data_IF_050072172305
#
_entry.id   IF_050072172305
#
_cell.length_a   1.000
_cell.length_b   1.000
_cell.length_c   1.000
_cell.angle_alpha   90.00
_cell.angle_beta   90.00
_cell.angle_gamma   90.00
#
_symmetry.space_group_name_H-M   'P 1'
#
loop_
_entity.id
_entity.type
_entity.pdbx_description
1 polymer ?
#
# COMPACT_ATOMS: atom_id res chain seq x y z
N UNK A 1 30.15 10.25 19.52
CA UNK A 1 29.24 8.84 20.03
C UNK A 1 28.85 8.39 21.37
N UNK A 2 30.07 8.46 21.98
CA UNK A 2 29.82 7.72 23.14
C UNK A 2 28.82 8.66 24.69
N UNK A 3 29.74 10.38 24.29
CA UNK A 3 29.11 11.47 24.85
C UNK A 3 27.54 11.27 24.58
N UNK A 4 27.13 11.44 23.55
CA UNK A 4 25.59 11.23 23.10
C UNK A 4 24.55 10.27 23.52
N UNK A 5 25.43 9.10 23.43
CA UNK A 5 24.25 7.66 24.28
C UNK A 5 24.54 7.92 25.61
N UNK A 6 25.57 8.76 26.28
CA UNK A 6 25.56 8.65 27.85
C UNK A 6 24.30 9.77 28.04
N UNK A 7 24.90 10.86 27.60
CA UNK A 7 23.47 12.09 27.73
C UNK A 7 22.38 11.94 27.40
N UNK A 8 21.78 10.93 26.85
CA UNK A 8 20.55 10.63 26.09
C UNK A 8 20.17 9.04 26.40
N UNK A 9 21.06 8.41 27.35
CA UNK A 9 20.80 6.97 27.88
C UNK A 9 19.92 6.32 26.52
N UNK A 10 20.65 6.69 25.20
CA UNK A 10 20.01 5.41 23.88
C UNK A 10 21.12 4.74 23.58
N UNK A 11 21.61 3.47 23.33
CA UNK A 11 21.99 2.77 23.13
C UNK A 11 22.25 2.47 21.09
N UNK A 12 23.38 2.90 20.78
CA UNK A 12 23.34 3.19 19.33
C UNK A 12 23.63 1.29 18.63
N UNK A 13 23.00 1.41 17.57
CA UNK A 13 23.53 -0.50 16.89
C UNK A 13 25.21 -0.20 16.67
N UNK A 14 25.69 -1.40 16.97
CA UNK A 14 27.05 -1.67 16.81
C UNK A 14 27.23 -1.40 15.47
N UNK A 15 28.76 -0.82 15.59
CA UNK A 15 29.38 -0.13 14.90
C UNK A 15 30.15 -1.46 13.57
N UNK A 16 29.97 -2.95 13.73
CA UNK A 16 30.89 -3.17 13.56
C UNK A 16 29.69 -3.89 12.58
N UNK A 17 28.30 -3.85 13.07
CA UNK A 17 27.22 -4.25 12.17
C UNK A 17 26.95 -3.47 11.12
N UNK A 18 27.22 -2.03 11.08
CA UNK A 18 27.49 -0.93 10.20
C UNK A 18 28.27 -1.12 9.17
N UNK A 19 29.56 -1.32 9.52
CA UNK A 19 30.68 -1.94 8.93
C UNK A 19 30.82 -2.51 8.41
N UNK A 20 29.96 -3.99 8.77
CA UNK A 20 29.60 -5.25 7.66
C UNK A 20 28.60 -4.81 6.38
N UNK A 21 27.75 -3.90 6.90
CA UNK A 21 26.85 -3.53 5.91
C UNK A 21 27.38 -2.63 4.92
N UNK A 22 28.27 -1.96 5.43
CA UNK A 22 29.03 -0.79 3.87
C UNK A 22 29.76 -1.65 3.28
N UNK A 23 30.72 -2.82 3.93
CA UNK A 23 31.36 -3.80 3.02
C UNK A 23 30.74 -4.81 1.83
N UNK A 24 29.44 -5.10 2.42
CA UNK A 24 28.93 -5.49 1.57
C UNK A 24 27.49 -4.64 0.43
N UNK A 25 27.53 -3.40 0.64
CA UNK A 25 26.77 -2.65 -0.10
C UNK A 25 28.20 -2.55 -1.50
N UNK A 26 29.30 -2.11 -0.86
CA UNK A 26 30.47 -1.57 -1.77
C UNK A 26 31.77 -3.06 -2.51
N UNK A 27 30.55 -4.57 -2.47
CA UNK A 27 31.09 -5.53 -2.71
C UNK A 27 31.45 -5.54 -4.21
N UNK A 28 30.10 -5.46 -4.53
CA UNK A 28 30.02 -6.10 -5.69
C UNK A 28 28.27 -5.15 -5.97
N UNK A 29 27.85 -5.20 -7.05
CA UNK A 29 26.21 -4.82 -7.60
C UNK A 29 25.51 -6.21 -7.35
N UNK A 30 25.88 -7.77 -7.63
CA UNK A 30 24.61 -8.11 -7.71
C UNK A 30 24.62 -8.84 -6.25
N UNK A 31 25.81 -8.80 -5.43
CA UNK A 31 25.35 -8.99 -3.70
C UNK A 31 25.11 -7.91 -3.14
N UNK A 32 24.95 -6.91 -3.58
CA UNK A 32 23.93 -5.75 -2.87
C UNK A 32 22.73 -5.83 -3.13
N UNK A 33 22.54 -6.22 -4.69
CA UNK A 33 21.19 -6.12 -5.53
C UNK A 33 20.28 -7.73 -4.55
N UNK A 34 21.19 -8.83 -4.46
CA UNK A 34 20.49 -10.00 -3.91
C UNK A 34 20.15 -9.89 -2.17
N UNK A 35 21.08 -8.70 -1.72
CA UNK A 35 21.51 -8.43 -0.19
C UNK A 35 20.18 -7.69 0.07
N UNK A 36 19.68 -6.37 -1.07
CA UNK A 36 18.57 -5.85 -0.83
C UNK A 36 17.18 -6.30 -1.08
N UNK A 37 17.13 -7.27 -2.48
CA UNK A 37 16.07 -8.38 -2.28
C UNK A 37 15.76 -9.18 -1.37
N UNK A 38 17.10 -9.80 -0.52
CA UNK A 38 16.69 -10.58 0.89
C UNK A 38 15.60 -9.73 1.88
N UNK A 39 16.31 -8.45 2.22
CA UNK A 39 15.95 -8.04 2.98
C UNK A 39 13.94 -7.35 2.75
N UNK A 40 14.14 -6.95 1.67
CA UNK A 40 12.66 -6.48 1.34
C UNK A 40 11.86 -7.89 0.90
N UNK A 41 12.10 -8.95 0.56
CA UNK A 41 11.81 -10.09 0.48
C UNK A 41 10.88 -10.57 2.24
N UNK A 42 11.99 -10.41 3.00
CA UNK A 42 11.37 -10.60 4.43
C UNK A 42 10.73 -9.79 5.19
N UNK A 43 10.60 -8.79 4.54
CA UNK A 43 9.82 -7.41 5.16
C UNK A 43 8.30 -7.92 4.78
N UNK A 44 8.27 -7.80 3.39
CA UNK A 44 7.04 -8.26 2.62
C UNK A 44 6.35 -9.48 3.66
N UNK A 45 7.20 -10.75 3.61
CA UNK A 45 6.81 -11.79 4.42
C UNK A 45 6.51 -11.55 5.96
N UNK A 46 7.20 -10.72 6.40
CA UNK A 46 6.80 -10.59 8.29
C UNK A 46 5.49 -9.63 8.19
N UNK A 47 5.23 -8.96 6.88
CA UNK A 47 4.38 -7.69 6.79
C UNK A 47 2.77 -8.45 6.64
N UNK A 48 2.62 -9.72 5.01
CA UNK A 48 1.92 -10.43 4.88
C UNK A 48 1.10 -11.51 5.83
N UNK A 49 2.09 -12.10 7.25
CA UNK A 49 1.46 -12.62 8.34
C UNK A 49 1.26 -12.01 9.47
N UNK A 50 1.15 -10.47 9.51
CA UNK A 50 0.67 -10.17 10.65
C UNK A 50 -0.69 -9.62 10.50
N UNK A 51 -1.65 -9.81 10.98
CA UNK A 51 -2.85 -9.55 11.26
C UNK A 51 -3.05 -8.15 11.98
N UNK A 52 -2.84 -6.98 11.96
CA UNK A 52 -3.06 -5.80 12.16
C UNK A 52 -4.58 -5.77 12.62
N UNK A 53 -4.58 -5.28 13.69
CA UNK A 53 -6.38 -5.70 14.96
C UNK A 53 -6.96 -4.14 13.82
N UNK A 54 -6.52 -3.08 13.51
CA UNK A 54 -6.94 -2.35 13.18
C UNK A 54 -7.56 -2.18 11.50
N UNK A 55 -6.51 -2.77 11.10
CA UNK A 55 -7.48 -2.81 9.54
C UNK A 55 -8.73 -3.76 9.92
N UNK A 56 -9.60 -3.12 9.10
CA UNK A 56 -10.70 -4.05 9.16
C UNK A 56 -10.85 -4.60 7.64
N UNK A 57 -10.06 -5.88 7.07
CA UNK A 57 -10.40 -6.97 5.89
C UNK A 57 -11.64 -7.40 5.36
N UNK A 58 -11.92 -6.90 4.38
CA UNK A 58 -13.23 -8.32 3.69
C UNK A 58 -11.97 -9.10 2.50
N UNK A 59 -11.39 -8.63 2.44
CA UNK A 59 -10.64 -9.25 1.36
C UNK A 59 -9.41 -10.29 2.03
N UNK A 60 -8.88 -10.70 0.95
CA UNK A 60 -6.98 -11.42 1.15
C UNK A 60 -5.98 -10.49 1.15
N UNK A 61 -5.52 -10.29 2.19
CA UNK A 61 -4.17 -9.50 2.22
C UNK A 61 -3.12 -10.37 1.33
N UNK A 62 -2.52 -9.56 0.58
CA UNK A 62 -1.55 -9.90 -0.41
C UNK A 62 -0.59 -9.70 -0.17
N UNK A 63 0.28 -10.22 -1.40
CA UNK A 63 1.51 -9.70 -1.85
C UNK A 63 1.97 -9.49 -3.40
N UNK A 64 2.71 -9.00 -3.88
CA UNK A 64 3.08 -7.74 -4.75
C UNK A 64 4.33 -8.00 -5.21
N UNK A 65 5.21 -8.55 -6.16
CA UNK A 65 6.54 -8.19 -6.66
C UNK A 65 6.18 -7.35 -8.10
N UNK A 66 6.89 -6.25 -7.82
CA UNK A 66 7.21 -5.15 -9.17
C UNK A 66 8.38 -5.49 -9.42
N UNK A 67 8.53 -5.64 -10.57
CA UNK A 67 9.52 -5.28 -11.80
C UNK A 67 9.39 -4.11 -12.77
N UNK A 68 10.67 -3.45 -12.54
CA UNK A 68 10.26 -2.05 -13.85
C UNK A 68 11.50 -2.85 -14.94
N UNK A 69 11.18 -1.88 -16.05
CA UNK A 69 12.30 -1.86 -16.70
C UNK A 69 13.54 -1.67 -16.66
N UNK A 70 14.31 -0.55 -15.61
CA UNK A 70 16.09 -0.90 -15.72
C UNK A 70 16.38 -2.14 -14.53
N UNK A 71 15.20 -3.44 -14.34
CA UNK A 71 15.86 -4.92 -13.38
C UNK A 71 15.45 -4.32 -11.88
N UNK A 72 14.92 -3.77 -11.18
CA UNK A 72 14.48 -3.11 -9.96
C UNK A 72 13.38 -4.38 -9.96
N UNK A 73 13.41 -5.02 -8.57
CA UNK A 73 12.99 -5.79 -8.12
C UNK A 73 12.51 -5.14 -6.66
N UNK A 74 10.81 -5.28 -6.32
CA UNK A 74 10.35 -4.68 -5.19
C UNK A 74 9.51 -5.54 -5.04
N UNK A 75 9.15 -5.67 -3.45
CA UNK A 75 8.52 -6.66 -3.15
C UNK A 75 7.36 -6.05 -2.28
N UNK A 76 5.95 -5.57 -2.66
CA UNK A 76 5.05 -5.15 -1.48
C UNK A 76 3.97 -6.06 -0.89
N UNK A 77 3.23 -5.43 -0.13
CA UNK A 77 2.66 -6.17 0.36
C UNK A 77 0.56 -5.31 -0.34
N UNK A 78 0.05 -5.91 -0.49
CA UNK A 78 -1.15 -5.09 -0.60
C UNK A 78 -2.57 -5.83 0.23
N UNK A 79 -3.22 -4.58 0.97
CA UNK A 79 -4.07 -5.19 2.03
C UNK A 79 -5.25 -5.87 1.93
N UNK A 80 -5.86 -5.50 0.68
CA UNK A 80 -6.58 -6.57 0.08
C UNK A 80 -6.51 -6.69 -1.41
N UNK A 81 -6.83 -7.91 -1.75
CA UNK A 81 -6.89 -8.23 -3.09
C UNK A 81 -8.25 -9.21 -3.16
N UNK A 82 -8.86 -8.97 -4.53
CA UNK A 82 -10.14 -9.29 -4.71
C UNK A 82 -9.93 -10.03 -6.41
N UNK A 83 -9.92 -11.57 -6.32
CA UNK A 83 -9.79 -11.84 -8.18
C UNK A 83 -11.24 -12.31 -8.39
N UNK A 84 -11.82 -11.72 -9.16
CA UNK A 84 -12.80 -12.08 -10.22
C UNK A 84 -12.64 -12.87 -11.58
N UNK A 85 -12.17 -14.18 -11.28
CA UNK A 85 -11.61 -15.35 -12.09
C UNK A 85 -12.97 -15.69 -13.09
N UNK A 86 -14.04 -14.80 -13.06
CA UNK A 86 -14.88 -15.08 -14.24
C UNK A 86 -14.82 -13.88 -15.10
N UNK A 87 -14.47 -12.92 -14.65
CA UNK A 87 -13.97 -11.74 -15.70
C UNK A 87 -12.16 -11.68 -15.61
N UNK A 88 -11.43 -12.43 -15.14
CA UNK A 88 -9.91 -11.84 -15.05
C UNK A 88 -10.04 -10.83 -14.60
N UNK A 89 -10.29 -10.38 -13.98
CA UNK A 89 -10.26 -8.65 -13.17
C UNK A 89 -9.79 -8.93 -11.32
N UNK A 90 -8.71 -8.07 -10.97
CA UNK A 90 -8.63 -7.97 -10.22
C UNK A 90 -8.42 -6.98 -9.72
N UNK A 91 -8.77 -6.35 -8.14
CA UNK A 91 -8.61 -5.51 -7.33
C UNK A 91 -7.70 -5.25 -6.54
N UNK A 92 -6.63 -4.45 -6.03
CA UNK A 92 -5.83 -4.17 -5.94
C UNK A 92 -6.20 -2.62 -4.50
N UNK A 93 -6.14 -2.99 -3.39
CA UNK A 93 -6.76 -2.01 -2.46
C UNK A 93 -5.80 -2.17 -1.30
N UNK A 94 -5.29 -0.60 -0.87
CA UNK A 94 -4.78 -0.42 -0.33
C UNK A 94 -5.40 0.42 1.01
N UNK A 95 -5.45 0.13 2.10
CA UNK A 95 -6.35 0.97 3.21
C UNK A 95 -5.56 1.54 4.42
N UNK A 96 -6.38 2.33 4.52
CA UNK A 96 -6.31 3.95 5.88
C UNK A 96 -6.77 3.62 6.12
N UNK A 97 -6.84 3.45 8.00
CA UNK A 97 -7.61 3.53 8.67
C UNK A 97 -7.74 4.73 9.84
N UNK A 98 -8.85 4.90 10.41
CA UNK A 98 -8.69 5.72 11.50
C UNK A 98 -9.95 5.65 12.87
N UNK A 99 -9.67 5.44 13.90
CA UNK A 99 -10.59 5.36 15.21
C UNK A 99 -10.87 6.60 16.01
N UNK A 100 -10.13 7.91 15.39
CA UNK A 100 -10.19 8.87 16.48
C UNK A 100 -11.10 10.10 15.67
N UNK A 101 -10.82 9.86 14.35
CA UNK A 101 -10.95 11.36 13.28
C UNK A 101 -11.88 10.68 12.14
N UNK A 102 -12.29 11.61 11.05
CA UNK A 102 -13.22 11.18 10.25
C UNK A 102 -12.01 10.55 8.85
N UNK A 103 -11.46 11.17 9.10
CA UNK A 103 -10.31 10.72 8.14
C UNK A 103 -9.06 10.22 8.40
N UNK A 104 -8.35 9.28 7.99
CA UNK A 104 -6.76 8.86 8.03
C UNK A 104 -6.13 10.17 7.99
N UNK A 105 -5.08 10.12 8.67
CA UNK A 105 -4.04 11.36 9.08
C UNK A 105 -3.70 11.77 7.23
N UNK A 106 -3.22 13.00 7.69
CA UNK A 106 -2.43 13.24 6.10
C UNK A 106 -1.38 12.17 5.46
N UNK A 107 -0.81 12.13 6.07
CA UNK A 107 0.46 11.24 6.51
C UNK A 107 -0.07 9.57 5.79
N UNK A 108 -0.77 9.20 6.75
CA UNK A 108 -1.68 7.98 5.97
C UNK A 108 -1.95 7.88 4.58
N UNK A 109 -2.73 9.00 4.29
CA UNK A 109 -3.20 9.26 3.21
C UNK A 109 -1.96 9.09 2.04
N UNK A 110 -1.11 9.93 1.95
CA UNK A 110 0.22 10.24 1.51
C UNK A 110 0.45 9.04 1.28
N UNK A 111 0.87 7.81 2.41
CA UNK A 111 1.38 6.82 1.87
C UNK A 111 1.06 6.00 1.26
N UNK A 112 -0.86 5.54 1.31
CA UNK A 112 -1.43 5.57 0.32
C UNK A 112 -1.37 5.98 -1.31
N UNK A 113 -1.59 7.04 -1.48
CA UNK A 113 -1.28 7.25 -2.80
C UNK A 113 0.31 6.87 -3.37
N UNK A 114 1.29 7.01 -2.75
CA UNK A 114 2.39 5.86 -2.95
C UNK A 114 2.01 4.89 -3.56
N UNK A 115 1.43 4.23 -3.06
CA UNK A 115 1.12 2.90 -3.55
C UNK A 115 -0.19 2.87 -4.85
N UNK A 116 -0.49 3.75 -4.89
CA UNK A 116 -1.28 4.29 -6.34
C UNK A 116 -1.10 4.59 -7.35
N UNK A 117 0.50 5.13 -6.73
CA UNK A 117 1.19 5.98 -8.35
C UNK A 117 2.12 4.15 -8.57
N UNK A 118 2.23 3.35 -7.92
CA UNK A 118 2.74 1.97 -8.51
C UNK A 118 1.72 1.18 -9.20
N UNK A 119 0.78 1.11 -8.70
CA UNK A 119 -0.22 0.20 -9.16
C UNK A 119 -0.92 0.43 -10.46
N UNK A 120 -1.31 1.81 -10.54
CA UNK A 120 -1.69 2.39 -11.66
C UNK A 120 -0.73 2.51 -13.31
N UNK A 121 0.54 2.20 -12.74
CA UNK A 121 1.41 2.23 -13.82
C UNK A 121 1.83 1.23 -14.05
N UNK A 122 1.14 -0.05 -13.48
CA UNK A 122 2.01 -0.99 -13.75
C UNK A 122 0.97 -1.82 -15.13
N UNK A 123 2.28 -2.34 -16.02
CA UNK A 123 1.37 -2.70 -17.95
C UNK A 123 1.13 -3.75 -17.74
N UNK A 124 1.90 -4.82 -16.78
CA UNK A 124 1.30 -6.03 -16.68
C UNK A 124 1.11 -6.52 -15.63
N UNK A 125 -0.24 -7.72 -15.39
CA UNK A 125 -0.18 -7.99 -13.63
C UNK A 125 -0.60 -9.66 -14.26
N UNK A 126 -0.17 -10.00 -13.47
CA UNK A 126 0.00 -11.80 -13.11
C UNK A 126 -0.17 -12.45 -11.69
N UNK A 127 -1.13 -13.28 -11.83
CA UNK A 127 -1.45 -13.99 -10.40
C UNK A 127 -0.64 -15.92 -10.29
N UNK A 128 -0.31 -15.95 -9.56
CA UNK A 128 0.44 -17.31 -9.37
C UNK A 128 -0.79 -18.14 -8.99
N UNK A 129 -1.09 -19.20 -9.89
CA UNK A 129 -2.02 -20.45 -9.99
C UNK A 129 -1.55 -21.46 -8.94
N UNK A 130 -2.25 -22.71 -8.22
CA UNK A 130 -1.81 -23.35 -7.30
C UNK A 130 -0.93 -24.58 -7.80
N UNK A 131 -0.53 -24.31 -9.30
CA UNK A 131 0.43 -25.36 -10.36
C UNK A 131 1.21 -24.45 -10.37
N UNK A 132 1.80 -23.44 -9.80
CA UNK A 132 2.97 -22.21 -10.24
C UNK A 132 3.06 -21.86 -11.41
N UNK A 133 1.69 -21.91 -12.20
CA UNK A 133 1.75 -21.29 -13.55
C UNK A 133 1.30 -19.86 -13.22
N UNK A 134 2.37 -18.97 -14.21
CA UNK A 134 2.08 -17.45 -14.24
C UNK A 134 0.71 -17.07 -15.16
N UNK A 135 -0.61 -16.69 -14.90
CA UNK A 135 -1.62 -16.54 -15.39
C UNK A 135 -2.19 -14.90 -15.56
N UNK A 136 -1.98 -14.58 -16.69
CA UNK A 136 -2.15 -12.81 -16.93
C UNK A 136 -3.63 -12.79 -16.69
N UNK A 137 -3.75 -11.65 -16.07
CA UNK A 137 -4.54 -10.76 -15.54
C UNK A 137 -5.03 -9.78 -16.83
N UNK A 138 -6.49 -9.44 -16.86
CA UNK A 138 -7.07 -9.09 -17.96
C UNK A 138 -7.07 -7.72 -18.08
N UNK A 139 -7.89 -7.47 -16.53
CA UNK A 139 -7.78 -6.10 -16.03
C UNK A 139 -7.55 -5.85 -14.75
N UNK A 140 -6.87 -4.73 -13.98
CA UNK A 140 -6.85 -4.96 -13.04
C UNK A 140 -7.12 -2.85 -12.08
N UNK A 141 -8.06 -3.00 -11.15
CA UNK A 141 -8.13 -1.74 -10.90
C UNK A 141 -7.54 -1.46 -9.24
N UNK A 142 -6.42 -0.43 -9.43
CA UNK A 142 -6.20 0.05 -7.51
C UNK A 142 -7.29 0.72 -7.21
N UNK A 143 -7.22 0.50 -5.44
CA UNK A 143 -8.02 1.05 -5.03
C UNK A 143 -7.67 1.54 -3.88
N UNK A 144 -7.71 3.01 -3.15
CA UNK A 144 -6.91 3.74 -2.20
C UNK A 144 -8.76 3.53 -1.10
N UNK A 145 -8.68 2.78 0.00
CA UNK A 145 -9.71 2.81 1.15
C UNK A 145 -9.43 3.67 1.79
N UNK A 146 -10.43 4.34 2.42
CA UNK A 146 -9.86 5.06 3.63
C UNK A 146 -11.36 4.93 4.76
N UNK A 147 -11.17 4.17 5.86
CA UNK A 147 -11.94 3.73 6.99
C UNK A 147 -11.89 4.57 8.12
N UNK A 148 -12.99 4.58 9.07
CA UNK A 148 -13.39 5.15 9.93
C UNK A 148 -13.93 4.43 10.84
N UNK A 149 -13.81 4.09 12.65
CA UNK A 149 -14.52 3.47 13.50
C UNK A 149 -15.48 4.75 14.01
N UNK A 150 -15.38 5.63 13.49
CA UNK A 150 -16.45 6.90 14.39
C UNK A 150 -17.07 8.05 13.16
N UNK A 151 -18.68 7.24 13.33
CA UNK A 151 -19.74 7.94 12.30
C UNK A 151 -19.78 9.00 12.92
N UNK A 152 -19.22 10.30 12.37
CA UNK A 152 -18.78 11.77 12.78
C UNK A 152 -19.47 12.70 11.49
N UNK A 153 -19.82 13.63 11.31
CA UNK A 153 -20.56 14.36 10.27
C UNK A 153 -19.00 15.06 9.50
N UNK A 154 -19.14 14.47 8.28
CA UNK A 154 -18.18 14.79 7.75
C UNK A 154 -18.22 16.67 7.69
N UNK A 155 -17.03 16.86 8.00
CA UNK A 155 -16.74 18.50 8.47
C UNK A 155 -16.35 19.28 6.97
N UNK A 156 -16.58 20.43 6.93
CA UNK A 156 -15.91 21.42 5.33
C UNK A 156 -14.72 20.52 5.28
N UNK A 157 -13.86 20.69 5.78
CA UNK A 157 -12.53 20.44 5.58
C UNK A 157 -12.22 19.04 5.00
N UNK A 158 -12.50 17.87 6.16
CA UNK A 158 -12.76 16.39 5.61
C UNK A 158 -13.45 16.04 3.77
N UNK A 159 -14.10 17.36 3.29
CA UNK A 159 -14.84 17.42 2.25
C UNK A 159 -14.11 17.55 1.04
N UNK A 160 -13.17 18.82 1.50
CA UNK A 160 -12.29 19.04 0.89
C UNK A 160 -11.25 18.53 0.43
N UNK A 161 -10.58 17.83 1.48
CA UNK A 161 -9.76 16.78 1.09
C UNK A 161 -10.48 15.31 0.73
N UNK A 162 -11.58 14.34 0.69
CA UNK A 162 -12.00 13.76 -0.14
C UNK A 162 -11.94 14.39 -1.64
N UNK A 163 -12.90 15.55 -1.82
CA UNK A 163 -13.01 15.86 -3.16
C UNK A 163 -11.68 16.23 -3.61
N UNK A 164 -10.69 16.81 -3.22
CA UNK A 164 -9.24 16.78 -4.09
C UNK A 164 -8.81 15.20 -4.09
N UNK A 165 -8.86 14.14 -3.29
CA UNK A 165 -8.67 12.95 -3.46
C UNK A 165 -9.05 12.28 -4.41
N UNK A 166 -10.65 12.62 -4.49
CA UNK A 166 -11.40 11.45 -5.63
C UNK A 166 -11.15 12.56 -7.43
N UNK A 167 -10.51 13.48 -7.16
CA UNK A 167 -9.99 14.41 -8.30
C UNK A 167 -8.90 13.69 -8.91
N UNK A 168 -8.23 13.49 -7.70
CA UNK A 168 -6.46 12.97 -8.14
C UNK A 168 -7.17 11.66 -8.80
N UNK A 169 -7.68 10.74 -7.98
CA UNK A 169 -8.07 9.34 -8.25
C UNK A 169 -8.86 9.22 -9.53
N UNK A 170 -9.69 10.27 -10.27
CA UNK A 170 -10.16 10.12 -11.47
C UNK A 170 -9.03 10.25 -12.66
N UNK A 171 -8.03 11.38 -12.18
CA UNK A 171 -6.91 11.78 -13.08
C UNK A 171 -5.97 10.71 -13.78
N UNK A 172 -5.85 10.23 -11.96
CA UNK A 172 -4.41 8.78 -12.32
C UNK A 172 -5.25 7.52 -12.23
N UNK A 173 -5.96 7.18 -12.76
CA UNK A 173 -7.30 6.28 -12.74
C UNK A 173 -6.85 5.31 -11.79
N UNK A 174 -7.39 5.54 -10.43
CA UNK A 174 -7.44 4.60 -9.36
C UNK A 174 -9.17 5.07 -8.65
N UNK A 175 -9.58 3.84 -8.45
CA UNK A 175 -10.95 4.39 -7.25
C UNK A 175 -10.77 4.50 -5.98
N UNK A 176 -11.49 5.73 -5.22
CA UNK A 176 -11.80 5.95 -3.62
C UNK A 176 -12.86 5.33 -3.28
N UNK A 177 -12.61 4.11 -2.16
CA UNK A 177 -13.52 3.91 -1.09
C UNK A 177 -13.65 4.62 0.11
N UNK A 178 -14.96 5.06 0.45
CA UNK A 178 -15.22 5.41 2.17
C UNK A 178 -15.87 4.47 2.90
N UNK A 179 -15.36 3.84 3.60
CA UNK A 179 -16.32 3.33 4.84
C UNK A 179 -17.00 1.85 4.07
N UNK A 180 -15.92 1.42 3.56
CA UNK A 180 -16.40 0.15 2.01
C UNK A 180 -17.50 0.63 0.83
N UNK A 181 -17.63 1.90 0.74
CA UNK A 181 -18.63 2.33 -0.54
C UNK A 181 -17.55 3.17 -1.55
N UNK A 182 -17.65 3.03 -2.70
CA UNK A 182 -16.96 3.34 -3.76
C UNK A 182 -17.76 5.21 -3.86
N UNK A 183 -16.71 5.99 -3.51
CA UNK A 183 -17.10 7.54 -4.28
C UNK A 183 -17.65 7.90 -5.28
N UNK A 184 -18.35 8.05 -5.45
CA UNK A 184 -18.61 8.19 -7.15
C UNK A 184 -18.41 9.97 -7.67
N UNK A 185 -19.34 10.57 -6.92
CA UNK A 185 -18.89 12.20 -6.83
C UNK A 185 -19.50 12.73 -5.87
N UNK A 186 -19.30 14.07 -5.71
CA UNK A 186 -20.27 15.20 -4.62
C UNK A 186 -21.38 15.77 -5.19
N UNK A 187 -22.42 15.88 -4.33
CA UNK A 187 -23.66 16.66 -4.12
C UNK A 187 -23.85 16.90 -2.95
N UNK A 188 -24.02 18.98 -3.24
CA UNK A 188 -23.89 19.45 -2.05
C UNK A 188 -23.22 19.14 -1.23
N UNK A 189 -22.09 18.84 -1.14
CA UNK A 189 -20.96 19.29 -0.37
C UNK A 189 -21.36 17.56 0.24
N UNK A 190 -21.68 16.40 -0.62
CA UNK A 190 -22.31 15.02 0.18
C UNK A 190 -21.48 14.37 -0.40
N UNK A 191 -20.83 13.34 -0.09
CA UNK A 191 -20.40 12.32 -1.10
C UNK A 191 -21.49 11.54 -1.52
N UNK A 192 -21.55 11.49 -2.52
CA UNK A 192 -22.34 9.76 -3.38
C UNK A 192 -21.88 8.74 -3.40
N UNK A 193 -22.38 7.62 -2.14
CA UNK A 193 -21.83 6.33 -2.79
C UNK A 193 -22.57 5.58 -3.52
N UNK A 194 -21.71 4.71 -3.74
CA UNK A 194 -22.48 3.57 -5.02
C UNK A 194 -21.63 2.04 -4.00
N UNK A 195 -22.70 0.94 -4.43
CA UNK A 195 -21.88 -0.33 -4.15
C UNK A 195 -20.54 -0.41 -4.91
N UNK A 196 -19.44 -0.93 -3.85
CA UNK A 196 -18.02 -1.43 -4.79
C UNK A 196 -18.55 -3.29 -5.04
N UNK A 197 -17.79 -3.48 -6.60
CA UNK A 197 -17.81 -4.52 -7.35
C UNK A 197 -16.67 -4.58 -8.05
N UNK A 198 -15.72 -5.66 -7.31
CA UNK A 198 -14.75 -6.41 -8.29
C UNK A 198 -15.45 -7.37 -9.04
#
# INVERSE_FOLDING_TARGET
MREFQVKHKVKFHDIASARKRIEKVMSDVEAFKNFSRTLSSKAQYRESITRQPKERTYGNKGTIDIKNYLGGLYHFTVDEVFLNSKKNKVCLIEDKHTKNSVLPSEDDIKDGLLKMILYTNLKDLYYISGRQDKIKVNEFTPMLRLTSEKEVNISNKDYNVLKSLLEEAKENHFEMLFNNKKVNNFINNRPEFIDFIC
#
